data_IF_677363173039
#
_entry.id   IF_677363173039
#
_cell.length_a   1.000
_cell.length_b   1.000
_cell.length_c   1.000
_cell.angle_alpha   90.00
_cell.angle_beta   90.00
_cell.angle_gamma   90.00
#
_symmetry.space_group_name_H-M   'P 1'
#
loop_
_entity.id
_entity.type
_entity.pdbx_description
1 polymer ?
#
# COMPACT_ATOMS: atom_id res chain seq x y z
N UNK A 1 -11.36 -19.71 13.37
CA UNK A 1 -11.00 -18.32 13.99
C UNK A 1 -11.06 -18.15 15.06
N UNK A 2 -10.23 -17.37 16.29
CA UNK A 2 -10.34 -17.28 17.53
C UNK A 2 -11.01 -16.16 17.70
N UNK A 3 -11.73 -15.14 19.20
CA UNK A 3 -12.58 -14.22 18.96
C UNK A 3 -11.38 -13.05 19.10
N UNK A 4 -10.40 -12.99 19.79
CA UNK A 4 -9.18 -12.34 20.00
C UNK A 4 -8.42 -12.01 17.86
N UNK A 5 -8.68 -12.81 17.00
CA UNK A 5 -8.16 -12.41 16.10
C UNK A 5 -8.99 -11.88 15.24
N UNK A 6 -10.30 -12.11 15.29
CA UNK A 6 -11.76 -11.60 14.86
C UNK A 6 -11.49 -9.71 14.98
N UNK A 7 -11.30 -9.80 16.72
CA UNK A 7 -11.10 -8.08 17.38
C UNK A 7 -9.69 -7.45 16.83
N UNK A 8 -8.93 -7.86 16.23
CA UNK A 8 -7.82 -7.57 15.97
C UNK A 8 -8.08 -7.26 14.33
N UNK A 9 -8.30 -7.59 13.28
CA UNK A 9 -8.98 -7.82 12.48
C UNK A 9 -9.71 -6.65 11.92
N UNK A 10 -10.57 -6.54 12.29
CA UNK A 10 -12.02 -5.26 12.83
C UNK A 10 -11.56 -4.32 13.40
N UNK A 11 -10.57 -3.94 14.59
CA UNK A 11 -9.46 -3.05 14.80
C UNK A 11 -9.01 -2.16 13.41
N UNK A 12 -7.89 -2.95 12.70
CA UNK A 12 -7.50 -2.89 12.03
C UNK A 12 -7.62 -2.55 10.95
N UNK A 13 -8.91 -3.41 10.24
CA UNK A 13 -9.78 -2.89 9.35
C UNK A 13 -10.29 -1.02 9.17
N UNK A 14 -10.60 -1.17 10.65
CA UNK A 14 -10.92 0.79 10.60
C UNK A 14 -9.53 1.83 10.55
N UNK A 15 -8.41 1.37 10.86
CA UNK A 15 -7.36 2.38 10.64
C UNK A 15 -6.77 2.02 9.23
N UNK A 16 -7.03 1.20 7.97
CA UNK A 16 -6.49 0.91 7.10
C UNK A 16 -6.24 2.16 6.00
N UNK A 17 -7.29 2.67 5.91
CA UNK A 17 -7.04 4.04 5.57
C UNK A 17 -6.41 5.45 5.78
N UNK A 18 -6.24 4.77 7.20
CA UNK A 18 -5.16 6.19 7.90
C UNK A 18 -3.91 5.44 7.40
N UNK A 19 -3.38 4.27 7.72
CA UNK A 19 -2.49 3.49 7.41
C UNK A 19 -2.17 3.81 5.89
N UNK A 20 -2.91 3.90 4.60
CA UNK A 20 -2.60 4.13 3.46
C UNK A 20 -2.39 5.56 3.20
N UNK A 21 -2.96 6.60 4.02
CA UNK A 21 -2.52 8.38 3.88
C UNK A 21 -1.13 8.04 4.43
N UNK A 22 -0.52 7.50 5.62
CA UNK A 22 0.27 8.05 5.63
C UNK A 22 1.86 7.30 4.94
N UNK A 23 1.37 6.09 4.52
CA UNK A 23 2.01 5.04 3.42
C UNK A 23 2.55 6.45 1.93
N UNK A 24 1.37 6.96 1.70
CA UNK A 24 1.49 8.05 0.52
C UNK A 24 2.43 8.62 0.93
N UNK A 25 3.15 9.16 1.88
CA UNK A 25 4.27 10.44 2.37
C UNK A 25 5.46 9.45 1.46
N UNK A 26 5.76 8.40 1.55
CA UNK A 26 6.71 7.71 1.03
C UNK A 26 7.83 6.99 2.06
N UNK A 27 7.23 7.41 3.53
CA UNK A 27 8.36 7.53 4.61
C UNK A 27 8.44 5.91 4.95
N UNK A 28 9.81 5.63 5.68
CA UNK A 28 9.77 4.07 5.72
C UNK A 28 9.25 3.80 7.20
N UNK A 29 9.12 2.62 6.45
CA UNK A 29 8.10 1.43 8.01
C UNK A 29 8.02 1.72 9.11
N UNK A 30 9.49 1.70 9.65
CA UNK A 30 9.17 2.75 10.85
C UNK A 30 8.94 3.57 11.16
N UNK A 31 9.01 4.31 10.01
CA UNK A 31 8.33 5.89 11.27
C UNK A 31 7.06 5.94 10.71
N UNK A 32 6.57 5.02 9.85
CA UNK A 32 4.63 5.02 9.91
C UNK A 32 4.17 3.80 11.14
N UNK A 33 4.78 3.16 11.64
CA UNK A 33 4.55 2.05 12.91
C UNK A 33 4.85 3.98 14.06
N UNK A 34 6.00 4.01 13.95
CA UNK A 34 6.09 5.15 14.87
C UNK A 34 4.97 6.68 15.61
N UNK A 35 4.41 6.65 14.40
CA UNK A 35 3.17 7.92 13.29
C UNK A 35 1.92 7.40 14.52
N UNK A 36 1.61 5.93 13.92
CA UNK A 36 0.70 5.01 13.60
C UNK A 36 0.81 5.33 15.57
N UNK A 37 1.87 4.65 16.16
CA UNK A 37 2.08 4.62 17.68
C UNK A 37 1.64 5.84 18.71
N UNK A 38 1.79 7.04 18.18
CA UNK A 38 1.23 8.24 18.75
C UNK A 38 -0.31 8.66 18.99
N UNK A 39 -1.31 7.99 18.30
CA UNK A 39 -2.61 7.56 18.23
C UNK A 39 -2.72 6.93 19.72
N UNK A 40 -3.35 7.28 20.57
CA UNK A 40 -3.84 6.50 21.59
C UNK A 40 -4.73 5.50 21.68
N UNK A 41 -5.61 5.58 20.61
CA UNK A 41 -5.68 4.11 20.37
C UNK A 41 -5.69 2.65 19.84
N UNK A 42 -4.01 3.35 18.97
CA UNK A 42 -3.25 2.49 18.82
C UNK A 42 -2.39 2.00 19.65
N UNK A 43 -1.79 2.95 21.09
CA UNK A 43 -1.14 2.54 21.75
C UNK A 43 -1.95 1.54 22.35
N UNK A 44 -3.59 1.90 22.65
CA UNK A 44 -4.17 1.36 23.85
C UNK A 44 -4.43 -0.51 22.97
N UNK A 45 -4.47 -0.30 21.77
CA UNK A 45 -4.71 -1.83 21.02
C UNK A 45 -3.41 -2.50 21.25
N UNK A 46 -2.16 -1.78 21.25
CA UNK A 46 -1.23 -2.67 21.46
C UNK A 46 -0.98 -3.15 22.80
N UNK A 47 -1.60 -2.52 23.86
CA UNK A 47 -0.96 -2.61 25.24
C UNK A 47 -2.24 -3.42 25.72
N UNK A 48 -3.18 -3.19 25.27
CA UNK A 48 -4.15 -3.98 25.63
C UNK A 48 -4.15 -6.17 25.00
N UNK A 49 -3.72 -5.53 23.26
CA UNK A 49 -3.90 -6.81 22.87
C UNK A 49 -2.45 -7.49 23.16
N UNK A 50 -2.23 -8.85 22.58
CA UNK A 50 -1.27 -9.65 22.83
C UNK A 50 -0.17 -9.14 22.06
N UNK A 51 1.05 -9.80 22.14
CA UNK A 51 1.97 -9.14 21.15
C UNK A 51 1.97 -10.00 19.55
N UNK A 52 0.85 -10.45 19.45
CA UNK A 52 0.39 -10.49 18.13
C UNK A 52 -0.24 -9.46 17.14
N UNK A 53 -0.72 -8.36 18.08
CA UNK A 53 -1.35 -7.33 17.66
C UNK A 53 -0.41 -6.38 17.29
N UNK A 54 0.77 -6.02 17.79
CA UNK A 54 2.11 -5.30 16.73
C UNK A 54 2.35 -6.27 15.38
N UNK A 55 2.42 -7.47 15.63
CA UNK A 55 2.77 -8.00 13.93
C UNK A 55 2.10 -7.85 13.42
N UNK A 56 0.68 -7.74 13.58
CA UNK A 56 -0.40 -7.53 12.76
C UNK A 56 -0.45 -6.24 12.25
N UNK A 57 -0.53 -5.74 13.12
CA UNK A 57 -0.39 -4.30 12.56
C UNK A 57 1.01 -3.56 11.11
N UNK A 58 1.92 -4.18 11.62
CA UNK A 58 3.55 -4.53 10.87
C UNK A 58 2.77 -4.82 9.39
N UNK A 59 2.32 -6.21 9.70
CA UNK A 59 2.38 -7.10 8.48
C UNK A 59 1.14 -6.06 7.82
N UNK A 60 -0.03 -5.65 8.28
CA UNK A 60 -1.11 -4.72 7.31
C UNK A 60 0.07 -3.26 6.96
N UNK A 61 0.41 -2.49 7.67
CA UNK A 61 1.26 -1.99 6.74
C UNK A 61 2.18 -2.40 5.72
N UNK A 62 3.13 -3.52 5.81
CA UNK A 62 3.69 -3.85 4.73
C UNK A 62 2.88 -4.03 3.66
N UNK A 63 2.04 -5.35 4.07
CA UNK A 63 0.87 -5.20 2.66
C UNK A 63 0.35 -4.11 1.97
N UNK A 64 0.11 -2.89 2.44
CA UNK A 64 -0.55 -1.46 2.37
C UNK A 64 1.04 -0.93 1.37
N UNK A 65 2.02 -0.65 1.62
CA UNK A 65 3.75 -0.32 1.50
C UNK A 65 3.47 -1.16 -0.08
N UNK A 66 3.76 -2.55 -0.12
CA UNK A 66 3.62 -3.58 -1.16
C UNK A 66 2.69 -2.84 -2.16
N UNK A 67 1.49 -2.72 -1.95
CA UNK A 67 0.08 -2.35 -2.95
C UNK A 67 0.66 -0.87 -3.74
N UNK A 68 0.90 0.27 -2.47
CA UNK A 68 1.42 1.70 -2.46
C UNK A 68 2.49 1.49 -3.64
N UNK A 69 3.09 0.55 -3.37
CA UNK A 69 4.94 0.58 -4.35
C UNK A 69 4.00 0.24 -6.31
N UNK A 70 3.12 -0.91 -6.32
CA UNK A 70 2.59 -0.99 -7.69
C UNK A 70 1.95 0.31 -8.06
N UNK A 71 1.08 0.78 -7.15
CA UNK A 71 0.28 2.14 -7.39
C UNK A 71 1.28 3.47 -8.26
N UNK A 72 2.39 3.36 -7.30
CA UNK A 72 3.29 4.58 -7.78
C UNK A 72 4.58 4.39 -8.88
N UNK A 73 4.55 3.06 -9.08
CA UNK A 73 5.26 2.35 -10.20
C UNK A 73 4.49 2.37 -11.19
N UNK A 74 3.21 2.20 -11.68
CA UNK A 74 2.59 2.81 -12.21
C UNK A 74 2.13 3.84 -12.83
N UNK A 75 1.80 4.54 -12.28
CA UNK A 75 2.13 6.52 -11.99
C UNK A 75 3.08 7.06 -12.74
N UNK A 76 4.23 6.46 -12.37
CA UNK A 76 5.56 6.81 -12.65
C UNK A 76 5.70 6.41 -14.65
N UNK A 77 5.18 5.42 -15.11
CA UNK A 77 5.02 4.92 -16.42
C UNK A 77 3.70 6.00 -16.89
N UNK A 78 2.71 6.31 -16.27
CA UNK A 78 2.00 6.66 -16.84
C UNK A 78 2.24 8.64 -17.22
N UNK A 79 3.08 9.15 -15.97
CA UNK A 79 3.47 10.56 -16.30
C UNK A 79 4.65 10.53 -17.31
N UNK A 80 5.51 9.30 -17.16
CA UNK A 80 6.56 9.12 -18.62
C UNK A 80 5.58 9.52 -20.37
N UNK A 81 4.97 8.44 -20.57
CA UNK A 81 3.80 8.77 -21.23
C UNK A 81 3.21 10.23 -21.99
N UNK A 82 2.40 10.84 -20.60
CA UNK A 82 2.00 12.18 -20.71
C UNK A 82 3.19 13.52 -21.24
N UNK A 83 4.60 12.97 -21.06
CA UNK A 83 6.07 13.33 -21.04
C UNK A 83 6.74 13.50 -22.44
N UNK A 84 6.22 11.90 -22.74
CA UNK A 84 7.19 11.88 -24.06
C UNK A 84 6.40 12.34 -24.72
N UNK A 85 7.24 13.33 -25.62
CA UNK A 85 6.87 13.99 -27.98
C UNK A 85 7.10 13.12 -28.60
N UNK A 86 7.29 12.06 -28.53
CA UNK A 86 7.68 11.33 -29.84
C UNK A 86 6.47 9.93 -29.83
N UNK A 87 5.26 9.68 -31.12
CA UNK A 87 4.96 8.36 -30.71
C UNK A 87 5.74 7.10 -30.34
N UNK A 88 6.91 7.15 -30.93
CA UNK A 88 7.94 6.08 -30.62
C UNK A 88 8.42 5.96 -29.21
N UNK A 89 8.18 6.93 -28.66
CA UNK A 89 8.88 6.84 -26.87
C UNK A 89 7.16 6.63 -26.49
N UNK A 90 6.23 6.85 -26.47
CA UNK A 90 5.06 6.50 -25.78
C UNK A 90 5.21 4.78 -26.20
N UNK A 91 5.07 4.26 -27.43
CA UNK A 91 4.87 3.16 -27.72
C UNK A 91 6.10 2.46 -26.85
N UNK A 92 6.91 2.71 -26.84
CA UNK A 92 8.41 1.85 -26.04
C UNK A 92 7.96 2.07 -24.59
N UNK A 93 7.15 3.28 -23.81
CA UNK A 93 7.23 3.50 -22.48
C UNK A 93 5.92 2.87 -22.47
N UNK A 94 5.04 2.33 -23.04
CA UNK A 94 3.76 1.35 -22.56
C UNK A 94 4.40 -0.29 -23.03
N UNK A 95 5.28 -0.47 -23.90
CA UNK A 95 5.60 -2.21 -23.73
C UNK A 95 6.78 -2.14 -22.71
N UNK A 96 7.29 -1.31 -21.97
CA UNK A 96 7.83 -1.47 -21.01
C UNK A 96 7.18 -1.68 -19.45
N UNK A 97 5.81 -1.01 -19.58
CA UNK A 97 4.80 -0.95 -18.31
C UNK A 97 4.21 -2.25 -19.07
N UNK A 98 3.87 -3.36 -19.66
CA UNK A 98 3.42 -4.33 -19.90
C UNK A 98 4.55 -5.55 -19.76
N UNK A 99 5.60 -5.59 -20.15
CA UNK A 99 6.61 -6.32 -19.29
C UNK A 99 6.80 -6.13 -18.32
N UNK A 100 6.60 -4.84 -17.60
CA UNK A 100 6.46 -4.92 -16.13
C UNK A 100 5.50 -5.57 -15.32
N UNK A 101 4.26 -5.61 -15.45
CA UNK A 101 3.25 -6.22 -15.11
C UNK A 101 3.37 -7.85 -15.41
N UNK A 102 3.84 -8.37 -16.73
CA UNK A 102 4.05 -9.65 -17.15
C UNK A 102 4.79 -10.19 -15.99
N UNK A 103 6.12 -9.67 -15.92
CA UNK A 103 7.17 -9.93 -14.70
C UNK A 103 6.49 -9.77 -13.23
N UNK A 104 5.82 -9.12 -13.16
CA UNK A 104 5.41 -8.88 -11.75
C UNK A 104 4.29 -9.94 -11.34
N UNK A 105 3.54 -10.50 -12.43
CA UNK A 105 2.79 -11.18 -12.51
C UNK A 105 1.90 -10.30 -11.93
N UNK A 106 1.25 -9.25 -12.29
CA UNK A 106 0.42 -7.73 -11.50
C UNK A 106 -0.65 -7.95 -12.94
N UNK A 107 -2.16 -8.14 -12.81
CA UNK A 107 -2.87 -8.26 -13.83
C UNK A 107 -3.17 -6.92 -14.13
N UNK A 108 -3.62 -6.09 -15.35
CA UNK A 108 -4.23 -4.91 -15.26
C UNK A 108 -5.46 -4.52 -14.20
N UNK A 109 -6.26 -5.31 -13.60
CA UNK A 109 -7.08 -5.02 -13.47
C UNK A 109 -7.01 -5.05 -11.99
N UNK A 110 -6.52 -5.41 -11.66
CA UNK A 110 -5.81 -5.54 -10.02
C UNK A 110 -5.06 -4.14 -9.96
N UNK A 111 -4.14 -4.17 -10.74
CA UNK A 111 -3.34 -2.59 -10.73
C UNK A 111 -4.63 -1.69 -10.82
N UNK A 112 -5.91 -1.79 -11.45
CA UNK A 112 -6.86 -0.62 -11.51
C UNK A 112 -7.70 -0.24 -10.36
N UNK A 113 -7.90 -1.66 -9.44
CA UNK A 113 -8.50 -1.69 -8.18
C UNK A 113 -7.31 -0.69 -7.32
N UNK A 114 -6.24 -1.33 -7.63
CA UNK A 114 -5.18 -0.36 -6.53
C UNK A 114 -5.02 0.94 -6.70
N UNK A 115 -5.18 1.29 -7.84
CA UNK A 115 -4.75 2.70 -8.32
C UNK A 115 -6.42 3.72 -7.81
N UNK A 116 -7.87 2.82 -7.54
CA UNK A 116 -8.87 3.30 -7.22
C UNK A 116 -8.79 3.59 -5.85
N UNK A 117 -7.82 2.21 -5.25
CA UNK A 117 -7.71 2.03 -3.62
C UNK A 117 -7.04 3.49 -2.85
N UNK A 118 -6.03 3.97 -3.60
CA UNK A 118 -5.06 5.03 -3.54
C UNK A 118 -5.13 6.26 -3.63
N UNK A 119 -6.70 6.52 -4.86
CA UNK A 119 -6.90 7.61 -4.84
C UNK A 119 -7.42 8.67 -3.68
#
# INVERSE_FOLDING_TARGET
MNNEQTMVNEFLKGWEQHIRDIVKTGEPTSFVVCALMQKEEIKRFINKGSSGSLVALAELIESIKKEYMIVAKNQHFLGLIEKAEAEESVKMIQTNRRRWLEVQNHEEAYVTELVKKFS
#
